data_IF_577138897671
#
_entry.id   IF_577138897671
#
_cell.length_a   1.000
_cell.length_b   1.000
_cell.length_c   1.000
_cell.angle_alpha   90.00
_cell.angle_beta   90.00
_cell.angle_gamma   90.00
#
_symmetry.space_group_name_H-M   'P 1'
#
loop_
_entity.id
_entity.type
_entity.pdbx_description
1 polymer ?
#
# COMPACT_ATOMS: atom_id res chain seq x y z
N UNK A 1 7.81 52.53 18.82
CA UNK A 1 7.42 50.90 18.66
C UNK A 1 8.78 50.00 19.30
N UNK A 2 9.24 50.08 19.73
CA UNK A 2 10.53 49.63 20.67
C UNK A 2 10.43 49.15 21.78
N UNK A 3 9.80 48.04 22.00
CA UNK A 3 10.05 47.36 23.35
C UNK A 3 9.64 45.89 23.51
N UNK A 4 10.46 45.07 23.04
CA UNK A 4 10.08 43.35 23.37
C UNK A 4 11.36 42.97 22.89
N UNK A 5 12.44 43.53 23.11
CA UNK A 5 14.12 42.48 23.44
C UNK A 5 14.91 42.72 24.30
N UNK A 6 14.59 42.70 25.48
CA UNK A 6 15.27 42.71 26.30
C UNK A 6 15.27 41.47 27.86
N UNK A 7 15.38 40.16 27.53
CA UNK A 7 15.32 39.52 28.76
C UNK A 7 15.79 38.46 28.60
N UNK A 8 17.18 38.27 28.09
CA UNK A 8 17.49 37.03 28.37
C UNK A 8 19.08 37.19 28.37
N UNK A 9 19.50 38.16 29.11
CA UNK A 9 21.20 37.82 29.79
C UNK A 9 20.93 37.72 31.06
N UNK A 10 20.59 36.59 31.53
CA UNK A 10 21.07 36.40 33.29
C UNK A 10 22.80 35.72 33.31
N UNK A 11 23.47 36.34 33.96
CA UNK A 11 24.78 35.91 34.24
C UNK A 11 25.37 34.65 34.72
N UNK A 12 26.18 33.96 34.48
CA UNK A 12 26.89 32.57 34.64
C UNK A 12 27.17 32.93 36.42
N UNK A 13 27.23 32.12 37.25
CA UNK A 13 27.40 31.48 38.46
C UNK A 13 27.84 30.65 38.96
N UNK A 14 29.19 30.31 39.20
CA UNK A 14 29.86 28.92 38.95
C UNK A 14 29.18 28.10 40.03
N UNK A 15 28.91 26.91 39.78
CA UNK A 15 29.18 26.16 41.04
C UNK A 15 30.07 24.90 40.47
N UNK A 16 30.97 24.06 41.23
CA UNK A 16 31.90 22.92 41.02
C UNK A 16 31.39 21.64 40.83
N UNK A 17 31.71 20.85 40.28
CA UNK A 17 30.85 19.51 40.54
C UNK A 17 31.76 18.09 38.98
N UNK A 18 32.80 17.91 39.21
CA UNK A 18 33.18 16.44 38.48
C UNK A 18 32.35 15.66 38.09
N UNK A 19 31.67 14.93 36.88
CA UNK A 19 30.96 14.02 36.40
C UNK A 19 30.67 13.45 35.54
N UNK A 20 32.23 12.68 34.78
CA UNK A 20 31.89 11.47 33.56
C UNK A 20 31.65 12.16 32.14
N UNK A 21 32.31 12.67 30.93
CA UNK A 21 31.81 12.86 29.89
C UNK A 21 31.55 11.21 29.80
N UNK A 22 29.93 11.36 29.79
CA UNK A 22 29.28 9.98 28.83
C UNK A 22 29.51 10.20 27.27
N UNK A 23 30.37 10.11 27.16
CA UNK A 23 30.78 9.37 25.40
C UNK A 23 29.01 8.70 25.01
N UNK A 24 28.39 9.39 24.32
CA UNK A 24 27.46 8.78 23.55
C UNK A 24 28.06 8.16 22.64
N UNK A 25 27.85 6.32 22.90
CA UNK A 25 28.37 5.45 21.71
C UNK A 25 27.40 5.63 20.88
N UNK A 26 27.42 5.96 19.76
CA UNK A 26 26.85 5.54 18.54
C UNK A 26 27.16 4.18 18.18
N UNK A 27 25.99 3.42 18.77
CA UNK A 27 25.62 2.14 18.56
C UNK A 27 26.25 2.02 16.87
N UNK A 28 27.03 1.16 17.08
CA UNK A 28 27.84 0.99 15.14
C UNK A 28 26.25 0.35 14.38
N UNK A 29 25.15 1.06 13.76
CA UNK A 29 24.45 0.62 12.63
C UNK A 29 25.01 -0.78 12.41
N UNK A 30 24.35 -1.78 11.87
CA UNK A 30 24.44 -3.27 11.57
C UNK A 30 25.08 -2.44 9.74
N UNK A 31 25.98 -2.25 9.66
CA UNK A 31 26.41 -2.44 8.65
C UNK A 31 26.15 -3.76 7.28
N UNK A 32 24.79 -3.54 6.61
CA UNK A 32 24.31 -4.25 5.80
C UNK A 32 25.62 -4.21 4.85
N UNK A 33 26.15 -5.15 4.46
CA UNK A 33 26.93 -5.31 3.74
C UNK A 33 25.94 -5.65 2.12
N UNK A 34 25.54 -4.23 1.72
CA UNK A 34 25.02 -4.53 0.08
C UNK A 34 25.74 -4.08 -0.24
N UNK A 35 26.06 -5.80 -1.13
CA UNK A 35 26.73 -5.82 -2.51
C UNK A 35 26.09 -5.02 -3.76
N UNK A 36 26.85 -4.10 -4.38
CA UNK A 36 26.19 -2.87 -4.15
C UNK A 36 26.02 -3.77 -5.58
N UNK A 37 24.35 -4.03 -5.77
CA UNK A 37 23.64 -4.21 -6.48
C UNK A 37 23.55 -2.96 -8.11
N UNK A 38 23.87 -3.41 -8.82
CA UNK A 38 23.64 -2.52 -10.13
C UNK A 38 22.46 -2.34 -10.44
N UNK A 39 21.75 -1.26 -9.94
CA UNK A 39 19.93 -1.28 -10.40
C UNK A 39 19.70 -1.33 -11.99
N UNK A 40 19.06 -2.05 -12.28
CA UNK A 40 18.54 -3.02 -13.61
C UNK A 40 18.02 -1.18 -14.07
N UNK A 41 18.38 -0.89 -15.04
CA UNK A 41 17.79 0.53 -15.37
C UNK A 41 17.00 0.28 -16.69
N UNK A 42 16.73 -0.64 -17.31
CA UNK A 42 15.73 -0.84 -18.04
C UNK A 42 15.07 -2.10 -17.64
N UNK A 43 13.70 -2.28 -18.06
CA UNK A 43 12.80 -3.81 -17.59
C UNK A 43 11.65 -3.42 -18.07
N UNK A 44 11.20 -4.95 -18.02
CA UNK A 44 9.63 -5.07 -18.10
C UNK A 44 8.53 -4.89 -16.78
N UNK A 45 7.32 -4.43 -16.61
CA UNK A 45 6.72 -4.32 -15.33
C UNK A 45 5.56 -4.85 -16.13
N UNK A 46 4.48 -4.87 -15.55
CA UNK A 46 2.86 -5.40 -15.30
C UNK A 46 2.20 -4.64 -14.69
N UNK A 47 0.49 -4.42 -15.08
CA UNK A 47 0.05 -3.18 -14.01
C UNK A 47 -1.43 -3.99 -14.33
N UNK A 48 -1.74 -4.71 -12.82
CA UNK A 48 -3.48 -5.41 -12.93
C UNK A 48 -4.80 -4.28 -13.28
N UNK A 49 -5.23 -5.06 -14.44
CA UNK A 49 -6.49 -4.27 -14.77
C UNK A 49 -7.47 -5.14 -14.65
N UNK A 50 -8.39 -5.93 -13.67
CA UNK A 50 -8.97 -6.88 -13.54
C UNK A 50 -10.03 -7.11 -12.37
N UNK A 51 -11.35 -7.71 -12.34
CA UNK A 51 -11.95 -7.91 -11.42
C UNK A 51 -11.55 -8.82 -10.55
N UNK A 52 -11.94 -8.36 -8.93
CA UNK A 52 -11.11 -9.53 -8.04
C UNK A 52 -12.29 -10.64 -7.89
N UNK A 53 -11.75 -11.52 -7.09
CA UNK A 53 -12.65 -12.39 -6.63
C UNK A 53 -13.18 -11.90 -5.56
N UNK A 54 -14.37 -11.68 -5.59
CA UNK A 54 -15.42 -10.78 -4.58
C UNK A 54 -15.52 -12.29 -3.42
N UNK A 55 -15.32 -11.34 -2.22
CA UNK A 55 -15.36 -12.26 -1.05
C UNK A 55 -14.95 -14.06 -1.04
N UNK A 56 -13.88 -14.03 -1.67
CA UNK A 56 -13.34 -15.65 -2.17
C UNK A 56 -11.68 -16.01 -1.61
N UNK A 57 -11.55 -15.70 -0.98
CA UNK A 57 -9.95 -15.88 -0.16
C UNK A 57 -9.14 -16.86 -1.15
N UNK A 58 -9.48 -17.53 -1.58
CA UNK A 58 -8.58 -19.12 -1.75
C UNK A 58 -8.96 -18.69 -3.70
N UNK A 59 -9.68 -18.43 -3.81
CA UNK A 59 -9.90 -17.96 -5.66
C UNK A 59 -9.24 -16.38 -5.75
N UNK A 60 -9.16 -15.92 -4.86
CA UNK A 60 -8.70 -14.53 -5.11
C UNK A 60 -6.53 -14.65 -4.80
N UNK A 61 -6.51 -15.47 -3.67
CA UNK A 61 -4.99 -16.23 -4.29
C UNK A 61 -4.94 -16.99 -5.39
N UNK A 62 -5.29 -18.22 -5.86
CA UNK A 62 -4.97 -18.61 -7.16
C UNK A 62 -4.79 -17.56 -8.12
N UNK A 63 -5.76 -16.34 -8.20
CA UNK A 63 -5.77 -15.53 -9.36
C UNK A 63 -4.72 -14.46 -9.19
N UNK A 64 -4.05 -14.15 -8.12
CA UNK A 64 -3.12 -13.50 -7.87
C UNK A 64 -1.91 -14.34 -8.80
N UNK A 65 -1.67 -15.83 -7.77
CA UNK A 65 -0.43 -16.47 -8.57
C UNK A 65 -0.75 -16.14 -9.70
N UNK A 66 -1.85 -16.73 -10.56
CA UNK A 66 -2.02 -17.08 -11.80
C UNK A 66 -1.68 -15.92 -12.80
N UNK A 67 -1.50 -14.52 -12.42
CA UNK A 67 -1.02 -13.00 -12.65
C UNK A 67 0.52 -12.95 -12.68
N UNK A 68 0.93 -13.30 -11.87
CA UNK A 68 2.07 -13.18 -11.16
C UNK A 68 2.88 -14.19 -12.36
N UNK A 69 2.19 -15.62 -12.45
CA UNK A 69 2.92 -16.48 -13.60
C UNK A 69 2.86 -16.22 -14.97
N UNK A 70 1.79 -15.46 -14.95
CA UNK A 70 1.42 -14.55 -16.47
C UNK A 70 2.42 -13.26 -16.55
N UNK A 71 2.77 -12.41 -15.74
CA UNK A 71 3.55 -11.31 -15.74
C UNK A 71 5.37 -12.32 -15.71
N UNK A 72 5.49 -12.94 -15.12
CA UNK A 72 6.58 -13.79 -15.16
C UNK A 72 7.53 -14.52 -16.56
N UNK A 73 6.27 -15.11 -17.08
CA UNK A 73 6.36 -15.88 -18.57
C UNK A 73 6.17 -14.67 -19.50
N UNK A 74 6.18 -12.96 -19.06
CA UNK A 74 6.28 -12.58 -20.43
C UNK A 74 7.55 -11.33 -19.99
N UNK A 75 8.11 -12.17 -19.18
CA UNK A 75 9.26 -11.36 -18.57
C UNK A 75 9.86 -10.15 -17.90
N UNK A 76 8.23 -10.02 -16.98
CA UNK A 76 8.09 -8.81 -16.04
C UNK A 76 9.50 -9.09 -14.90
N UNK A 77 9.77 -7.85 -14.26
CA UNK A 77 10.31 -7.80 -13.11
C UNK A 77 9.75 -7.59 -12.14
N UNK A 78 8.56 -6.85 -12.18
CA UNK A 78 7.59 -6.11 -11.34
C UNK A 78 5.99 -6.27 -11.77
N UNK A 79 5.37 -6.83 -11.04
CA UNK A 79 3.78 -6.54 -11.56
C UNK A 79 2.89 -5.80 -10.18
N UNK A 80 2.32 -5.15 -9.92
CA UNK A 80 1.67 -4.36 -9.51
C UNK A 80 -0.22 -4.34 -9.39
N UNK A 81 -0.51 -4.62 -8.01
CA UNK A 81 -2.53 -4.57 -7.94
C UNK A 81 -2.81 -3.99 -7.42
N UNK A 82 -4.51 -3.77 -7.62
CA UNK A 82 -5.00 -2.30 -7.29
C UNK A 82 -5.09 -2.47 -5.64
N UNK A 83 -5.56 -1.70 -4.52
CA UNK A 83 -5.88 -1.34 -3.61
C UNK A 83 -6.63 -2.07 -3.55
N UNK A 84 -6.78 -3.35 -2.28
CA UNK A 84 -7.45 -4.02 -1.64
C UNK A 84 -7.97 -5.33 -2.47
N UNK A 85 -7.05 -5.85 -3.50
CA UNK A 85 -7.46 -6.79 -4.41
C UNK A 85 -7.80 -8.09 -3.95
N UNK A 86 -7.73 -8.76 -2.57
CA UNK A 86 -8.23 -9.23 -2.29
C UNK A 86 -8.63 -9.21 -0.75
N UNK A 87 -10.24 -9.39 -0.49
CA UNK A 87 -10.82 -10.14 -1.59
C UNK A 87 -11.48 -9.26 -2.30
N UNK A 88 -11.90 -8.06 -2.56
CA UNK A 88 -11.94 -6.63 -3.47
C UNK A 88 -11.87 -5.53 -2.20
N UNK A 89 -12.44 -4.87 -3.17
CA UNK A 89 -13.05 -3.48 -2.56
C UNK A 89 -14.56 -3.70 -1.82
N UNK A 90 -14.63 -3.31 -0.92
CA UNK A 90 -16.14 -3.37 -0.28
C UNK A 90 -17.08 -2.31 -0.25
N UNK A 91 -16.98 -2.19 -1.73
CA UNK A 91 -18.27 -0.91 -2.49
C UNK A 91 -18.97 -1.48 -1.72
N UNK A 92 -19.72 -2.33 -1.32
CA UNK A 92 -21.07 -2.20 -0.73
C UNK A 92 -21.46 -0.92 0.98
N UNK A 93 -20.39 -0.90 1.55
CA UNK A 93 -19.89 0.34 2.37
C UNK A 93 -20.81 1.97 1.79
N UNK A 94 -20.87 1.51 0.83
CA UNK A 94 -20.85 3.17 -0.01
C UNK A 94 -22.70 3.68 -0.12
N UNK A 95 -23.24 2.48 0.15
CA UNK A 95 -24.73 2.08 -0.35
C UNK A 95 -25.54 1.97 0.51
N UNK A 96 -25.25 1.08 1.92
CA UNK A 96 -25.74 0.54 2.68
C UNK A 96 -26.21 0.93 4.14
N UNK A 97 -27.02 0.94 4.87
CA UNK A 97 -27.07 1.38 6.26
C UNK A 97 -26.10 0.01 7.24
N UNK A 98 -25.78 0.53 8.36
CA UNK A 98 -24.93 -0.32 8.94
C UNK A 98 -25.58 -1.90 9.05
N UNK A 99 -26.77 -1.67 9.62
CA UNK A 99 -27.87 -3.44 9.77
C UNK A 99 -27.26 -3.70 8.26
N UNK A 100 -27.97 -3.48 7.33
CA UNK A 100 -27.36 -4.24 6.21
C UNK A 100 -26.15 -4.67 5.84
N UNK A 101 -25.30 -3.71 6.54
CA UNK A 101 -23.56 -3.96 6.26
C UNK A 101 -23.30 -5.00 6.78
N UNK A 102 -24.23 -6.12 7.96
CA UNK A 102 -23.51 -6.69 8.74
C UNK A 102 -23.25 -7.90 8.20
N UNK A 103 -23.88 -8.75 7.12
CA UNK A 103 -23.91 -9.85 7.10
C UNK A 103 -22.20 -10.04 5.61
N UNK A 104 -22.50 -8.96 5.23
CA UNK A 104 -21.55 -8.60 4.17
C UNK A 104 -19.90 -8.52 4.70
N UNK A 105 -20.14 -7.45 5.89
CA UNK A 105 -18.50 -7.19 6.96
C UNK A 105 -18.11 -8.73 7.40
N UNK A 106 -19.03 -9.60 8.00
CA UNK A 106 -18.86 -11.11 8.27
C UNK A 106 -18.32 -12.11 7.03
N UNK A 107 -18.66 -11.71 5.84
CA UNK A 107 -17.98 -12.35 5.14
C UNK A 107 -16.85 -11.70 4.46
N UNK A 108 -16.53 -10.55 4.61
CA UNK A 108 -15.45 -9.99 3.85
C UNK A 108 -14.51 -9.97 4.75
N UNK A 109 -14.59 -10.15 6.56
CA UNK A 109 -13.60 -10.68 7.48
C UNK A 109 -13.36 -11.85 7.32
N UNK A 110 -14.08 -12.63 7.36
CA UNK A 110 -14.07 -14.11 6.52
C UNK A 110 -12.73 -14.49 5.55
N UNK A 111 -12.47 -13.54 4.43
CA UNK A 111 -12.31 -14.06 3.34
C UNK A 111 -11.13 -12.67 3.01
N UNK A 112 -11.13 -11.50 4.34
CA UNK A 112 -9.38 -10.94 4.69
C UNK A 112 -8.36 -11.63 4.81
N UNK A 113 -7.07 -11.39 4.08
CA UNK A 113 -5.75 -12.24 4.13
C UNK A 113 -5.27 -12.24 5.49
N UNK A 114 -4.92 -12.99 6.26
CA UNK A 114 -3.89 -13.11 7.35
C UNK A 114 -2.51 -12.83 6.49
N UNK A 115 -1.27 -11.98 7.39
CA UNK A 115 0.01 -11.74 7.02
C UNK A 115 1.02 -13.46 7.17
N UNK A 116 0.21 -13.75 8.36
CA UNK A 116 1.00 -15.15 8.39
C UNK A 116 0.20 -16.86 8.17
N UNK A 117 -0.44 -16.45 6.79
CA UNK A 117 -1.49 -17.72 6.33
C UNK A 117 -0.51 -18.28 5.34
N UNK A 118 -1.19 -19.75 5.28
CA UNK A 118 -0.35 -20.32 3.80
C UNK A 118 -0.92 -19.41 3.05
N UNK A 119 -2.08 -19.46 2.49
CA UNK A 119 -2.43 -18.23 1.65
C UNK A 119 -1.21 -16.92 1.35
N UNK A 120 -0.78 -16.38 2.14
CA UNK A 120 -0.08 -15.17 1.64
C UNK A 120 1.59 -16.03 1.55
N UNK A 121 1.56 -17.08 1.71
CA UNK A 121 3.17 -17.94 1.60
C UNK A 121 2.95 -18.43 0.36
N UNK A 122 1.96 -18.90 0.02
CA UNK A 122 1.70 -19.45 -1.56
C UNK A 122 2.14 -17.88 -2.71
N UNK A 123 1.33 -16.97 -2.24
CA UNK A 123 1.88 -15.25 -3.23
C UNK A 123 3.21 -15.05 -2.95
N UNK A 124 3.87 -15.54 -1.62
CA UNK A 124 5.43 -15.35 -1.62
C UNK A 124 6.46 -16.40 -2.39
N UNK A 125 5.89 -17.71 -2.41
CA UNK A 125 6.32 -18.52 -2.94
C UNK A 125 6.17 -18.32 -4.73
N UNK A 126 4.76 -17.74 -5.08
CA UNK A 126 4.73 -17.51 -6.55
C UNK A 126 5.90 -16.19 -6.80
N UNK A 127 6.15 -15.52 -6.37
CA UNK A 127 7.05 -13.89 -6.64
C UNK A 127 8.42 -14.97 -6.26
N UNK A 128 8.87 -15.34 -5.54
CA UNK A 128 9.81 -16.56 -5.85
C UNK A 128 9.84 -17.15 -6.75
N UNK A 129 8.99 -17.71 -7.46
CA UNK A 129 9.34 -19.31 -8.09
C UNK A 129 9.65 -18.28 -10.20
N UNK A 130 8.91 -16.92 -10.45
CA UNK A 130 8.64 -16.53 -11.17
C UNK A 130 10.07 -15.05 -10.88
N UNK A 131 11.10 -14.98 -10.03
CA UNK A 131 11.95 -14.02 -9.78
C UNK A 131 11.19 -12.78 -10.00
N UNK A 132 10.31 -12.23 -9.93
CA UNK A 132 9.21 -11.05 -9.79
C UNK A 132 9.13 -10.28 -8.39
N UNK A 133 9.12 -9.18 -8.73
CA UNK A 133 8.74 -7.97 -7.48
C UNK A 133 7.14 -8.00 -7.68
N UNK A 134 6.51 -8.12 -6.64
CA UNK A 134 5.07 -8.42 -6.48
C UNK A 134 4.87 -7.03 -5.54
N UNK A 135 3.54 -5.98 -6.12
CA UNK A 135 3.24 -4.88 -5.22
C UNK A 135 1.76 -5.47 -5.38
N UNK A 136 1.58 -5.84 -4.45
CA UNK A 136 -0.03 -6.79 -3.61
C UNK A 136 -0.87 -5.61 -2.50
N UNK A 137 -1.99 -5.37 -3.21
CA UNK A 137 -3.07 -4.75 -2.43
C UNK A 137 -3.95 -5.35 -1.40
N UNK A 138 -4.14 -5.46 -0.49
CA UNK A 138 -4.91 -6.53 0.23
C UNK A 138 -6.22 -5.77 1.30
N UNK A 139 -6.82 -6.80 1.76
CA UNK A 139 -7.11 -6.40 3.12
C UNK A 139 -6.79 -7.45 4.17
N UNK A 140 -6.35 -6.87 4.59
CA UNK A 140 -5.25 -7.51 5.93
C UNK A 140 -6.53 -7.47 7.17
N UNK A 141 -5.89 -9.04 7.51
CA UNK A 141 -6.88 -9.03 8.90
C UNK A 141 -5.37 -9.46 9.92
N UNK A 142 -5.81 -9.22 11.71
CA UNK A 142 -4.20 -9.01 11.95
C UNK A 142 -5.54 -8.58 13.63
N UNK A 143 -5.64 -10.15 13.97
CA UNK A 143 -6.68 -10.23 15.11
C UNK A 143 -7.90 -10.01 14.40
N UNK A 144 -8.61 -9.15 15.51
CA UNK A 144 -9.75 -8.89 15.23
C UNK A 144 -10.20 -7.49 14.29
N UNK A 145 -8.93 -6.60 13.76
CA UNK A 145 -9.17 -5.37 13.27
C UNK A 145 -8.58 -5.64 11.23
N UNK A 146 -9.32 -5.27 10.61
CA UNK A 146 -8.99 -4.88 9.45
C UNK A 146 -8.22 -3.93 8.79
N UNK A 147 -7.02 -4.33 7.78
CA UNK A 147 -6.50 -2.93 7.67
C UNK A 147 -6.35 -2.79 5.76
N UNK A 148 -6.31 -1.60 5.44
CA UNK A 148 -6.11 -1.27 3.94
C UNK A 148 -4.62 -1.58 3.97
N UNK A 149 -4.11 -2.85 3.50
CA UNK A 149 -2.63 -3.51 3.51
C UNK A 149 -1.96 -3.31 1.65
N UNK A 150 -0.46 -2.64 2.21
CA UNK A 150 0.32 -3.13 1.16
C UNK A 150 1.12 -4.15 1.23
N UNK A 151 1.64 -4.74 0.78
CA UNK A 151 3.47 -5.84 0.66
C UNK A 151 3.70 -5.44 -0.35
N UNK A 152 4.96 -5.53 -0.42
CA UNK A 152 6.04 -5.24 -1.35
C UNK A 152 6.93 -6.50 -1.42
N UNK A 153 6.57 -7.71 -2.20
CA UNK A 153 7.74 -9.25 -1.65
C UNK A 153 8.20 -8.70 -3.18
N UNK A 154 9.72 -9.44 -2.97
CA UNK A 154 10.60 -9.55 -3.53
C UNK A 154 10.81 -10.61 -4.07
N UNK A 155 12.00 -10.95 -5.12
CA UNK A 155 12.42 -12.12 -6.16
C UNK A 155 12.62 -12.93 -5.05
N UNK A 156 12.98 -13.33 -4.05
CA UNK A 156 13.41 -14.42 -2.93
C UNK A 156 11.82 -14.79 -2.42
N UNK A 157 10.58 -14.13 -2.27
CA UNK A 157 9.36 -14.53 -1.77
C UNK A 157 9.74 -13.87 -0.31
N UNK A 158 10.43 -12.43 -0.43
CA UNK A 158 10.82 -12.05 1.38
C UNK A 158 9.62 -10.69 1.10
N UNK A 159 8.96 -10.46 2.31
CA UNK A 159 8.75 -8.69 2.56
C UNK A 159 9.45 -7.65 2.53
N UNK A 160 9.87 -7.20 2.00
CA UNK A 160 10.29 -5.67 1.91
C UNK A 160 10.30 -4.51 2.43
N UNK A 161 8.76 -4.39 2.06
CA UNK A 161 7.70 -3.27 2.46
C UNK A 161 6.49 -4.03 2.96
N UNK A 162 6.07 -3.48 4.40
CA UNK A 162 4.68 -3.60 4.79
C UNK A 162 3.64 -2.62 5.08
N UNK A 163 2.83 -1.89 4.39
CA UNK A 163 2.48 -0.81 5.15
C UNK A 163 1.05 -0.80 4.81
N UNK A 164 0.13 0.24 5.95
CA UNK A 164 -1.04 -0.12 6.11
C UNK A 164 -1.25 1.79 5.90
N UNK A 165 -3.02 2.01 4.81
CA UNK A 165 -2.78 3.12 4.74
C UNK A 165 -3.23 3.44 6.06
N UNK A 166 -2.41 5.29 6.11
CA UNK A 166 -2.20 5.94 7.45
C UNK A 166 -3.78 5.79 7.70
N UNK A 167 -5.02 6.23 6.99
CA UNK A 167 -6.41 7.06 6.83
C UNK A 167 -7.33 6.47 5.74
N UNK A 168 -8.34 5.36 6.34
CA UNK A 168 -9.27 5.41 5.76
C UNK A 168 -10.09 5.96 5.16
N UNK A 169 -10.25 5.84 3.80
CA UNK A 169 -11.55 7.27 3.97
C UNK A 169 -12.58 7.41 3.87
N UNK A 170 -12.87 8.16 4.17
CA UNK A 170 -14.69 8.48 4.42
C UNK A 170 -15.52 7.10 5.12
N UNK A 171 -16.03 6.47 4.56
CA UNK A 171 -16.77 5.50 5.27
C UNK A 171 -15.78 3.89 5.16
N UNK A 172 -14.89 3.86 4.50
CA UNK A 172 -13.99 2.63 4.77
C UNK A 172 -13.70 3.26 6.78
N UNK A 173 -13.89 3.58 7.09
CA UNK A 173 -13.29 3.54 8.54
C UNK A 173 -14.59 2.79 8.96
N UNK A 174 -15.33 2.48 8.46
CA UNK A 174 -16.20 1.21 9.32
C UNK A 174 -15.66 0.12 9.31
N UNK A 175 -14.72 -0.23 8.65
CA UNK A 175 -14.47 -1.62 8.19
C UNK A 175 -12.82 -1.59 8.45
N UNK A 176 -11.86 -0.71 8.39
CA UNK A 176 -11.14 -0.96 8.59
C UNK A 176 -9.93 0.59 9.73
N UNK A 177 -9.53 -0.04 10.40
CA UNK A 177 -8.43 1.10 11.18
C UNK A 177 -7.66 1.10 10.49
N UNK A 178 -6.80 2.60 11.46
CA UNK A 178 -6.04 3.26 10.99
C UNK A 178 -4.20 2.64 11.09
N UNK A 179 -3.28 3.00 9.94
CA UNK A 179 -2.22 2.40 9.97
C UNK A 179 -1.15 3.04 11.25
N UNK A 180 0.08 1.98 11.21
CA UNK A 180 0.59 2.60 12.46
C UNK A 180 1.38 3.43 11.74
N UNK A 181 2.31 4.13 12.85
CA UNK A 181 3.75 4.95 12.48
C UNK A 181 4.75 4.45 12.19
N UNK A 182 4.66 3.07 12.04
CA UNK A 182 5.81 2.08 11.62
C UNK A 182 5.53 1.66 10.65
N UNK A 183 4.21 1.33 9.84
CA UNK A 183 4.15 0.84 9.05
C UNK A 183 3.31 1.52 7.09
N UNK A 184 3.73 3.09 7.72
CA UNK A 184 2.81 4.26 6.36
C UNK A 184 4.34 4.44 5.70
N UNK A 185 5.20 4.33 5.97
CA UNK A 185 6.54 4.32 4.80
C UNK A 185 6.22 3.35 3.28
N UNK A 186 6.49 3.94 2.78
CA UNK A 186 6.44 3.30 1.07
C UNK A 186 7.44 2.71 0.53
N UNK A 187 8.28 3.44 0.55
CA UNK A 187 9.90 3.56 -0.59
C UNK A 187 10.60 2.69 -0.24
N UNK A 188 11.28 2.06 -0.85
CA UNK A 188 11.93 0.86 -0.93
C UNK A 188 12.98 0.89 -2.03
N UNK A 189 14.28 0.75 -1.28
CA UNK A 189 15.16 0.15 -2.32
C UNK A 189 15.53 -1.04 -2.75
N UNK A 190 15.60 -1.34 -3.76
CA UNK A 190 15.33 -2.65 -4.65
C UNK A 190 16.30 -2.71 -6.27
N UNK A 191 16.70 -3.64 -6.33
CA UNK A 191 17.35 -3.78 -7.99
C UNK A 191 16.47 -2.77 -8.64
N UNK A 192 15.40 -2.81 -8.95
CA UNK A 192 14.60 -2.30 -9.90
C UNK A 192 14.85 -0.49 -9.17
N UNK A 193 15.68 -0.12 -8.65
CA UNK A 193 15.23 1.55 -7.87
C UNK A 193 14.57 1.46 -6.82
N UNK A 194 14.30 2.77 -6.85
CA UNK A 194 13.55 3.01 -5.30
C UNK A 194 11.74 2.82 -5.59
N UNK A 195 10.95 2.09 -4.88
CA UNK A 195 9.98 1.96 -6.04
C UNK A 195 9.09 2.02 -4.33
N UNK A 196 7.67 3.26 -4.68
CA UNK A 196 6.94 3.59 -3.81
C UNK A 196 5.86 3.36 -4.06
N UNK A 197 4.51 2.57 -3.19
CA UNK A 197 3.21 2.35 -3.10
C UNK A 197 2.07 3.38 -2.26
N UNK A 198 0.99 3.72 -3.11
CA UNK A 198 0.03 4.49 -2.17
C UNK A 198 -1.43 3.96 -2.67
N UNK A 199 -2.11 3.75 -1.41
CA UNK A 199 -3.33 3.42 -1.79
C UNK A 199 -4.74 4.59 -1.91
N UNK A 200 -5.12 4.55 -3.23
CA UNK A 200 -6.45 5.65 -3.41
C UNK A 200 -6.09 6.95 -3.19
N UNK A 201 -6.84 7.76 -1.76
CA UNK A 201 -7.19 8.67 -1.91
C UNK A 201 -5.10 8.99 -1.21
N UNK A 202 -4.68 8.53 -0.47
CA UNK A 202 -3.05 8.71 -0.28
C UNK A 202 -2.15 9.48 -1.32
N UNK A 203 -2.45 9.07 -2.49
CA UNK A 203 -1.88 9.91 -3.68
C UNK A 203 -2.17 11.10 -3.95
N UNK A 204 -3.36 11.79 -3.04
CA UNK A 204 -3.77 13.29 -3.38
C UNK A 204 -2.92 13.96 -2.19
N UNK A 205 -3.06 13.26 -1.03
CA UNK A 205 -1.90 13.53 0.16
C UNK A 205 -0.46 13.98 -0.37
N UNK A 206 -0.03 15.76 0.09
CA UNK A 206 1.02 16.41 -0.57
C UNK A 206 1.97 15.80 0.45
N UNK A 207 1.74 15.61 1.83
CA UNK A 207 2.77 15.28 2.74
C UNK A 207 2.91 13.87 2.43
N UNK A 208 2.28 13.01 2.06
CA UNK A 208 2.88 11.36 1.59
C UNK A 208 3.92 11.63 0.74
N UNK A 209 2.99 12.60 -0.50
CA UNK A 209 3.62 12.61 -1.87
C UNK A 209 5.18 13.37 -1.50
N UNK A 210 5.49 14.17 -0.81
CA UNK A 210 6.56 14.98 -0.01
C UNK A 210 7.32 13.93 0.61
N UNK A 211 6.88 13.01 1.50
CA UNK A 211 7.75 11.67 1.74
C UNK A 211 8.70 11.57 1.12
N UNK A 212 7.45 10.54 0.12
CA UNK A 212 8.01 9.57 -0.94
C UNK A 212 9.32 10.48 -2.10
N UNK A 213 9.01 11.19 -2.51
CA UNK A 213 10.18 12.46 -3.02
C UNK A 213 11.07 12.29 -2.14
N UNK A 214 11.13 12.68 -1.49
CA UNK A 214 12.29 12.98 -0.24
C UNK A 214 12.76 11.56 0.17
N UNK A 215 12.96 10.39 -0.52
CA UNK A 215 13.08 9.00 -0.14
C UNK A 215 13.78 8.72 -1.55
N UNK A 216 13.44 9.39 -2.54
CA UNK A 216 14.10 9.53 -3.98
C UNK A 216 13.27 8.32 -4.98
N UNK A 217 12.22 7.97 -4.33
CA UNK A 217 11.15 7.54 -5.28
C UNK A 217 11.83 7.11 -6.94
N UNK A 218 11.23 6.30 -7.47
CA UNK A 218 11.61 6.58 -9.13
C UNK A 218 10.69 5.60 -9.47
N UNK A 219 9.92 4.61 -8.95
CA UNK A 219 8.64 3.86 -9.42
C UNK A 219 7.47 4.39 -8.51
N UNK A 220 6.64 4.59 -9.13
CA UNK A 220 5.52 4.63 -7.70
C UNK A 220 4.34 3.58 -8.17
N UNK A 221 3.85 3.31 -7.36
CA UNK A 221 2.44 2.20 -7.81
C UNK A 221 1.21 3.06 -6.91
N UNK A 222 0.37 3.54 -7.76
CA UNK A 222 -0.69 4.36 -7.28
C UNK A 222 -2.23 3.52 -7.42
N UNK A 223 -2.06 2.78 -6.22
CA UNK A 223 -3.51 1.70 -6.39
C UNK A 223 -4.80 2.36 -6.06
N UNK A 224 -5.57 1.54 -7.04
CA UNK A 224 -6.58 2.27 -7.25
C UNK A 224 -7.89 0.79 -6.60
N UNK A 225 -9.05 1.11 -5.92
CA UNK A 225 -9.98 0.62 -6.05
C UNK A 225 -10.86 0.39 -6.92
N UNK A 226 -12.08 0.36 -7.10
CA UNK A 226 -13.29 0.47 -8.09
C UNK A 226 -13.75 1.70 -7.51
N UNK A 227 -14.02 2.24 -8.57
CA UNK A 227 -14.71 4.18 -8.77
C UNK A 227 -15.95 3.63 -9.50
N UNK A 228 -17.15 4.39 -9.97
CA UNK A 228 -18.08 4.25 -10.55
C UNK A 228 -17.72 5.49 -11.37
N UNK A 229 -18.14 5.32 -12.70
CA UNK A 229 -17.90 6.28 -13.43
C UNK A 229 -18.96 7.33 -13.04
N UNK A 230 -18.46 8.62 -13.86
CA UNK A 230 -19.33 10.13 -13.47
C UNK A 230 -20.29 10.19 -13.92
N UNK A 231 -21.08 9.34 -15.04
CA UNK A 231 -22.46 8.78 -15.94
C UNK A 231 -23.09 8.38 -15.09
N UNK A 232 -23.29 6.94 -14.01
CA UNK A 232 -23.60 6.67 -13.38
C UNK A 232 -24.21 7.30 -12.24
N UNK A 233 -24.40 8.61 -11.80
CA UNK A 233 -24.81 9.08 -10.30
C UNK A 233 -25.90 9.84 -10.92
N UNK A 234 -26.87 9.79 -10.28
CA UNK A 234 -28.23 10.79 -10.44
C UNK A 234 -28.10 11.86 -9.21
N UNK A 235 -26.86 11.44 -8.36
CA UNK A 235 -26.69 13.60 -8.20
C UNK A 235 -25.07 13.06 -7.94
N UNK A 236 -24.64 14.22 -8.64
CA UNK A 236 -22.87 14.77 -8.42
C UNK A 236 -22.83 14.43 -7.09
N UNK A 237 -21.75 13.50 -6.57
CA UNK A 237 -20.95 13.40 -4.81
C UNK A 237 -19.63 13.73 -5.74
N UNK A 238 -18.83 14.20 -4.56
CA UNK A 238 -17.50 14.34 -4.69
C UNK A 238 -16.88 13.32 -4.44
N UNK A 239 -17.50 12.44 -4.05
CA UNK A 239 -16.97 11.35 -3.60
C UNK A 239 -16.29 10.16 -5.23
N UNK A 240 -17.67 10.14 -5.71
CA UNK A 240 -18.14 9.69 -7.38
C UNK A 240 -17.67 10.38 -8.46
N UNK A 241 -17.26 11.16 -8.00
CA UNK A 241 -16.20 12.00 -9.51
C UNK A 241 -14.56 11.90 -9.62
N UNK A 242 -14.04 10.47 -8.56
CA UNK A 242 -12.83 10.48 -8.57
C UNK A 242 -11.97 9.75 -9.71
N UNK A 243 -13.16 8.45 -10.23
CA UNK A 243 -12.19 7.59 -11.12
C UNK A 243 -11.95 8.50 -12.02
N UNK A 244 -11.90 9.19 -13.26
CA UNK A 244 -11.22 9.61 -14.20
C UNK A 244 -10.50 10.51 -13.66
N UNK A 245 -10.70 11.67 -12.32
CA UNK A 245 -9.70 12.12 -11.89
C UNK A 245 -8.77 11.58 -11.47
N UNK A 246 -8.57 10.73 -11.04
CA UNK A 246 -7.79 9.59 -10.15
C UNK A 246 -6.79 9.00 -11.35
N UNK A 247 -7.81 8.57 -12.63
CA UNK A 247 -6.88 8.48 -13.77
C UNK A 247 -6.29 8.81 -14.27
N UNK A 248 -6.78 10.12 -14.81
CA UNK A 248 -6.34 11.27 -15.26
C UNK A 248 -6.18 12.35 -15.51
N UNK A 249 -6.18 13.00 -14.23
CA UNK A 249 -5.43 13.86 -13.37
C UNK A 249 -4.56 13.66 -12.09
N UNK A 250 -4.89 13.06 -11.01
CA UNK A 250 -4.40 12.90 -10.11
C UNK A 250 -2.85 11.78 -10.52
N UNK A 251 -2.80 10.87 -11.22
CA UNK A 251 -2.02 9.95 -11.48
C UNK A 251 -0.72 10.94 -12.08
N UNK A 252 -0.88 11.08 -13.47
CA UNK A 252 -0.17 12.20 -13.78
C UNK A 252 0.42 13.08 -13.38
N UNK A 253 -0.49 14.13 -12.80
CA UNK A 253 -0.16 14.88 -11.69
C UNK A 253 1.32 14.61 -10.90
N UNK A 254 0.56 13.10 -10.38
CA UNK A 254 2.14 12.32 -9.14
C UNK A 254 3.26 12.17 -10.31
N UNK A 255 3.23 11.38 -10.82
CA UNK A 255 3.99 11.21 -12.50
C UNK A 255 5.15 12.56 -12.23
N UNK A 256 4.56 13.71 -12.93
CA UNK A 256 5.30 15.30 -12.74
C UNK A 256 5.95 15.51 -11.73
N UNK A 257 5.20 15.95 -10.77
CA UNK A 257 5.72 16.77 -9.42
C UNK A 257 6.56 15.77 -8.52
N UNK A 258 6.45 14.35 -8.88
CA UNK A 258 7.97 13.90 -8.42
C UNK A 258 8.87 13.23 -9.40
N UNK A 259 8.57 13.38 -10.50
CA UNK A 259 9.43 12.68 -11.48
C UNK A 259 9.88 11.36 -11.24
N UNK A 260 8.73 10.61 -11.39
CA UNK A 260 8.48 9.04 -11.55
C UNK A 260 7.62 8.01 -12.54
N UNK A 261 8.17 7.14 -12.88
CA UNK A 261 7.35 6.55 -13.36
C UNK A 261 5.90 5.88 -12.66
N UNK A 262 4.92 6.21 -12.75
CA UNK A 262 3.78 5.41 -12.18
C UNK A 262 3.05 4.79 -12.70
N UNK A 263 2.39 3.95 -12.30
CA UNK A 263 1.84 2.26 -12.35
C UNK A 263 0.69 2.91 -11.50
N UNK A 264 -1.02 2.68 -12.25
CA UNK A 264 -2.15 2.79 -11.47
C UNK A 264 -2.95 1.67 -12.18
N UNK A 265 -2.68 0.41 -11.57
CA UNK A 265 -3.56 -0.82 -11.19
C UNK A 265 -5.03 -0.33 -10.71
N UNK A 266 -6.40 -0.31 -11.14
CA UNK A 266 -7.53 -0.25 -10.57
C UNK A 266 -8.45 -1.87 -10.89
N UNK A 267 -9.06 -2.34 -9.88
CA UNK A 267 -10.31 -2.89 -10.00
C UNK A 267 -10.76 -2.80 -10.92
N UNK A 268 -11.62 -3.86 -11.72
CA UNK A 268 -13.11 -3.65 -12.45
C UNK A 268 -14.24 -4.12 -11.73
N UNK A 269 -14.97 -4.31 -12.47
CA UNK A 269 -16.70 -4.56 -11.85
C UNK A 269 -17.54 -4.84 -13.01
N UNK A 270 -17.67 -6.19 -12.92
CA UNK A 270 -19.03 -6.90 -13.85
C UNK A 270 -20.11 -7.13 -13.22
N UNK A 271 -21.17 -7.35 -14.15
CA UNK A 271 -22.42 -7.33 -13.74
C UNK A 271 -22.86 -8.57 -12.49
N UNK A 272 -21.46 -9.19 -12.75
CA UNK A 272 -21.98 -10.71 -11.47
C UNK A 272 -21.40 -10.02 -10.52
N UNK A 273 -19.75 -9.39 -10.34
CA UNK A 273 -19.58 -8.64 -9.17
C UNK A 273 -20.16 -7.81 -8.94
N UNK A 274 -20.60 -6.77 -9.42
CA UNK A 274 -21.83 -5.92 -8.65
C UNK A 274 -23.47 -6.45 -8.21
N UNK A 275 -23.91 -7.67 -8.37
CA UNK A 275 -24.64 -8.89 -7.48
C UNK A 275 -23.76 -9.54 -6.33
N UNK A 276 -22.83 -9.84 -6.58
CA UNK A 276 -22.05 -10.46 -4.84
C UNK A 276 -21.70 -9.09 -4.48
N UNK A 277 -21.26 -8.08 -4.62
CA UNK A 277 -20.82 -6.68 -3.73
C UNK A 277 -22.32 -5.80 -3.01
N UNK A 278 -23.53 -5.99 -3.68
CA UNK A 278 -25.02 -6.05 -3.30
C UNK A 278 -25.38 -6.38 -2.25
N UNK A 279 -25.95 -6.47 -1.27
CA UNK A 279 -26.37 -6.89 -0.12
C UNK A 279 -27.88 -7.65 -0.65
N UNK A 280 -28.48 -8.58 -0.07
CA UNK A 280 -29.83 -8.93 -0.43
C UNK A 280 -30.69 -7.89 0.06
N UNK A 281 -31.84 -7.99 -0.98
CA UNK A 281 -32.54 -6.58 -1.06
C UNK A 281 -32.55 -5.29 -1.28
N UNK A 282 -31.39 -5.21 -1.81
CA UNK A 282 -30.98 -4.17 -2.01
C UNK A 282 -30.61 -3.80 -3.71
N UNK A 283 -31.12 -3.19 -4.38
CA UNK A 283 -31.40 -3.11 -5.67
C UNK A 283 -29.68 -2.11 -6.37
N UNK A 284 -29.14 -2.80 -7.38
CA UNK A 284 -28.36 -1.74 -7.75
C UNK A 284 -28.10 -0.75 -8.50
N UNK A 285 -27.50 0.14 -7.95
CA UNK A 285 -27.79 1.89 -8.70
C UNK A 285 -27.23 1.74 -10.01
N UNK A 286 -26.37 1.29 -10.39
CA UNK A 286 -25.17 1.52 -11.40
C UNK A 286 -25.41 0.47 -12.48
N UNK A 287 -25.13 0.98 -13.44
CA UNK A 287 -24.63 0.20 -14.96
C UNK A 287 -23.12 0.08 -14.20
N UNK A 288 -22.62 -1.21 -14.38
CA UNK A 288 -21.12 -1.66 -14.17
C UNK A 288 -19.97 -1.36 -15.42
N UNK A 289 -21.03 -1.20 -16.21
CA UNK A 289 -19.43 -0.74 -17.97
C UNK A 289 -18.96 0.55 -17.52
N UNK A 290 -19.37 1.58 -16.31
CA UNK A 290 -18.48 2.37 -16.22
C UNK A 290 -16.84 2.04 -15.26
N UNK A 291 -17.28 1.44 -14.51
CA UNK A 291 -16.35 0.99 -13.23
C UNK A 291 -14.55 0.25 -14.05
N UNK A 292 -14.76 0.17 -15.59
CA UNK A 292 -14.20 -0.24 -16.32
C UNK A 292 -13.15 0.82 -16.87
N UNK A 293 -11.78 0.47 -17.57
CA UNK A 293 -10.58 0.96 -17.90
C UNK A 293 -10.18 1.95 -17.84
N UNK A 294 -10.49 1.87 -16.41
CA UNK A 294 -9.28 3.49 -15.46
C UNK A 294 -7.80 3.25 -15.28
N UNK A 295 -7.24 1.83 -15.06
CA UNK A 295 -5.89 1.58 -14.99
C UNK A 295 -4.98 2.40 -16.31
N UNK A 296 -3.97 3.03 -15.87
CA UNK A 296 -3.13 4.09 -16.88
C UNK A 296 -1.56 3.57 -16.38
N UNK A 297 -1.14 3.77 -17.20
CA UNK A 297 0.82 4.28 -16.89
C UNK A 297 0.96 5.12 -17.67
N UNK A 298 2.10 6.03 -16.69
CA UNK A 298 2.61 7.25 -16.93
C UNK A 298 4.30 7.81 -16.75
N UNK A 299 4.72 7.96 -17.91
CA UNK A 299 6.20 8.39 -17.78
C UNK A 299 6.16 9.36 -16.63
N UNK A 300 7.63 9.72 -16.21
CA UNK A 300 7.77 11.00 -15.41
C UNK A 300 7.48 11.76 -15.60
N UNK A 301 7.43 12.52 -16.95
CA UNK A 301 7.37 13.84 -17.51
C UNK A 301 5.43 13.70 -17.38
N UNK A 302 4.90 12.67 -16.95
CA UNK A 302 3.41 12.61 -17.31
C UNK A 302 2.71 12.32 -18.59
N UNK A 303 3.59 11.69 -19.52
CA UNK A 303 3.53 10.95 -20.67
C UNK A 303 2.19 9.44 -20.69
N UNK A 304 1.25 9.41 -21.31
CA UNK A 304 0.53 8.75 -21.06
C UNK A 304 1.24 7.60 -21.91
N UNK A 305 1.26 6.59 -21.03
CA UNK A 305 2.25 5.56 -22.11
C UNK A 305 0.62 4.12 -22.62
N UNK A 306 0.03 3.65 -21.58
CA UNK A 306 -0.67 2.48 -21.62
C UNK A 306 -2.45 3.03 -20.66
N UNK A 307 -3.25 2.78 -21.91
CA UNK A 307 -4.99 3.05 -21.50
C UNK A 307 -5.41 1.79 -21.86
N UNK A 308 -6.12 1.04 -20.88
CA UNK A 308 -6.74 -0.27 -21.72
C UNK A 308 -8.09 -0.15 -21.63
N UNK A 309 -8.93 -0.57 -23.21
CA UNK A 309 -10.20 -0.89 -23.12
C UNK A 309 -11.05 -1.21 -21.90
N UNK A 310 -12.25 -0.88 -22.14
CA UNK A 310 -13.62 -0.84 -21.17
C UNK A 310 -13.47 -2.02 -20.99
N UNK A 311 -13.51 -3.12 -22.07
CA UNK A 311 -13.58 -4.50 -21.68
C UNK A 311 -12.67 -5.02 -21.57
N UNK A 312 -11.13 -4.91 -21.32
CA UNK A 312 -10.45 -5.15 -21.16
C UNK A 312 -9.98 -6.31 -19.93
N UNK A 313 -9.57 -7.13 -19.74
CA UNK A 313 -9.50 -7.47 -18.24
C UNK A 313 -8.04 -8.71 -18.38
N UNK A 314 -7.27 -7.96 -17.38
CA UNK A 314 -5.70 -8.80 -17.73
C UNK A 314 -4.61 -7.66 -17.20
N UNK A 315 -3.19 -8.03 -17.64
CA UNK A 315 -2.35 -7.18 -17.60
C UNK A 315 -2.21 -6.36 -18.68
N UNK A 316 -1.80 -4.89 -18.10
CA UNK A 316 -0.96 -3.87 -19.21
C UNK A 316 0.40 -3.96 -18.54
N UNK A 317 0.72 -4.34 -19.96
CA UNK A 317 2.40 -4.12 -19.89
C UNK A 317 3.25 -3.00 -19.93
N UNK A 318 4.52 -2.80 -19.82
CA UNK A 318 5.45 -1.01 -19.82
C UNK A 318 6.79 -1.72 -19.93
N UNK A 319 7.47 -1.23 -20.53
CA UNK A 319 8.98 -0.94 -20.48
C UNK A 319 9.28 0.09 -19.89
N UNK A 320 10.21 0.42 -18.71
CA UNK A 320 10.30 0.88 -18.09
C UNK A 320 12.00 1.34 -17.90
N UNK A 321 12.06 2.33 -18.10
CA UNK A 321 13.60 3.26 -18.47
C UNK A 321 13.58 4.57 -17.20
N UNK A 322 14.39 3.70 -16.20
CA UNK A 322 15.02 4.89 -14.87
C UNK A 322 15.45 5.84 -15.33
N UNK A 323 16.53 6.26 -16.43
CA UNK A 323 17.24 7.42 -17.23
C UNK A 323 16.17 8.15 -17.70
N UNK A 324 15.16 7.81 -17.90
CA UNK A 324 13.93 9.00 -18.31
C UNK A 324 13.15 9.93 -16.76
N UNK A 325 13.89 9.48 -15.12
CA UNK A 325 13.46 9.84 -14.19
C UNK A 325 14.30 10.99 -13.94
N UNK A 326 15.74 10.72 -14.13
CA UNK A 326 16.80 11.66 -14.38
C UNK A 326 16.55 13.04 -14.96
N UNK A 327 15.84 12.62 -16.23
CA UNK A 327 15.98 13.59 -17.47
C UNK A 327 14.35 14.71 -16.71
N UNK A 328 13.59 14.08 -16.11
CA UNK A 328 13.11 14.87 -15.74
C UNK A 328 13.19 15.71 -14.28
N UNK A 329 13.74 14.95 -13.48
CA UNK A 329 14.45 15.46 -12.48
C UNK A 329 15.63 16.77 -12.35
N UNK A 330 16.22 16.31 -13.49
CA UNK A 330 17.36 17.69 -13.96
C UNK A 330 16.87 18.66 -14.29
N UNK A 331 15.23 18.63 -14.64
CA UNK A 331 14.23 19.70 -14.79
C UNK A 331 13.96 20.57 -13.08
N UNK A 332 13.27 19.74 -12.42
CA UNK A 332 12.75 20.31 -11.08
C UNK A 332 12.78 18.85 -10.39
N UNK A 333 13.79 18.97 -9.21
CA UNK A 333 13.88 17.47 -8.36
C UNK A 333 13.36 18.31 -6.91
N UNK A 334 12.02 18.08 -6.93
CA UNK A 334 11.61 18.41 -5.50
C UNK A 334 12.17 17.69 -4.00
N UNK A 335 13.14 16.62 -4.17
CA UNK A 335 13.93 16.18 -3.04
C UNK A 335 15.51 16.82 -3.40
N UNK A 336 15.36 17.41 -4.33
CA UNK A 336 17.09 18.08 -4.33
C UNK A 336 17.00 19.68 -4.47
N UNK A 337 17.61 19.80 -5.83
CA UNK A 337 17.85 21.37 -5.91
C UNK A 337 17.06 22.15 -6.21
N UNK A 338 15.54 21.83 -6.11
CA UNK A 338 14.70 22.73 -6.32
C UNK A 338 13.85 22.76 -4.74
N UNK A 339 14.07 22.21 -3.71
CA UNK A 339 13.70 22.41 -2.20
C UNK A 339 14.65 23.07 -1.75
N UNK A 340 14.06 23.45 -0.53
CA UNK A 340 14.47 24.84 0.72
C UNK A 340 14.05 23.78 2.08
N UNK A 341 14.75 23.23 2.46
CA UNK A 341 14.34 22.04 4.05
C UNK A 341 14.69 23.18 4.67
N UNK A 342 15.69 24.69 4.64
CA UNK A 342 15.92 25.32 5.84
C UNK A 342 14.53 26.72 6.08
N UNK A 343 13.91 26.70 5.22
CA UNK A 343 12.46 26.84 4.96
C UNK A 343 11.39 26.14 5.57
N UNK A 344 11.00 25.04 4.62
CA UNK A 344 10.36 24.27 4.81
C UNK A 344 10.60 22.71 4.86
N UNK A 345 10.27 21.71 5.91
CA UNK A 345 10.26 20.27 6.21
C UNK A 345 9.40 20.07 6.97
N UNK A 346 8.96 18.29 6.49
CA UNK A 346 7.92 17.58 7.40
C UNK A 346 8.74 17.29 8.31
N UNK A 347 8.22 17.06 9.47
CA UNK A 347 8.41 16.17 10.93
C UNK A 347 7.69 14.77 10.81
N UNK A 348 8.20 14.12 10.59
CA UNK A 348 7.76 12.62 10.44
C UNK A 348 7.57 11.88 12.07
N UNK A 349 7.04 11.04 12.29
CA UNK A 349 6.84 9.88 13.57
C UNK A 349 6.41 9.03 13.21
N UNK A 350 7.56 8.04 13.30
CA UNK A 350 7.65 6.77 12.49
C UNK A 350 7.69 5.66 13.65
N UNK A 351 7.59 5.94 15.12
CA UNK A 351 7.05 4.97 16.15
C UNK A 351 5.79 4.58 16.09
N UNK A 352 5.78 3.02 16.29
CA UNK A 352 4.21 2.30 16.60
C UNK A 352 3.78 2.70 18.01
N UNK A 353 3.14 3.39 18.26
CA UNK A 353 2.24 3.88 19.51
C UNK A 353 1.41 2.69 19.97
N UNK A 354 1.75 1.80 21.10
CA UNK A 354 1.36 0.97 21.43
C UNK A 354 0.16 0.98 22.68
N UNK A 355 -1.23 0.14 22.68
CA UNK A 355 -1.85 0.91 23.60
C UNK A 355 -1.73 0.21 24.99
N UNK A 356 -0.90 -1.06 24.94
CA UNK A 356 -0.31 -1.47 26.26
C UNK A 356 1.25 -1.75 25.87
N UNK A 357 2.04 -0.95 26.69
CA UNK A 357 3.99 -1.57 26.46
C UNK A 357 3.96 -2.68 27.80
N UNK A 358 4.89 -3.15 27.78
CA UNK A 358 5.18 -4.27 28.67
C UNK A 358 6.81 -3.96 29.11
N UNK A 359 7.31 -4.32 30.33
CA UNK A 359 8.85 -3.91 30.62
C UNK A 359 9.55 -5.19 30.10
N UNK A 360 10.42 -4.98 29.81
CA UNK A 360 11.55 -5.89 28.93
C UNK A 360 12.34 -6.36 30.59
N UNK A 361 13.25 -7.28 30.30
CA UNK A 361 13.79 -8.43 31.44
C UNK A 361 14.73 -7.64 32.34
N UNK A 362 14.72 -6.38 31.77
CA UNK A 362 15.82 -5.25 32.38
C UNK A 362 15.04 -4.04 32.79
N UNK A 363 13.98 -3.83 32.63
CA UNK A 363 12.90 -2.98 33.42
C UNK A 363 12.63 -1.82 32.43
N UNK A 364 13.38 -2.10 30.99
CA UNK A 364 13.04 -1.28 30.06
C UNK A 364 11.76 -1.43 29.38
N UNK A 365 11.69 -0.80 28.28
CA UNK A 365 10.30 -0.76 27.85
C UNK A 365 10.32 -1.52 26.33
N UNK A 366 9.62 -2.94 26.33
CA UNK A 366 9.51 -3.70 25.22
C UNK A 366 9.22 -2.90 23.80
N UNK A 367 9.58 -2.82 22.65
CA UNK A 367 8.69 -2.14 21.70
C UNK A 367 9.27 -2.97 20.49
N UNK A 368 8.23 -3.62 20.58
CA UNK A 368 7.85 -4.25 18.63
C UNK A 368 7.52 -3.50 17.30
N UNK A 369 8.38 -3.65 16.57
CA UNK A 369 7.73 -3.33 15.09
C UNK A 369 6.21 -4.18 15.12
N UNK A 370 5.84 -3.57 13.88
CA UNK A 370 4.18 -4.23 13.29
C UNK A 370 4.89 -5.54 12.34
N UNK A 371 6.31 -5.50 11.77
CA UNK A 371 6.92 -6.81 10.65
C UNK A 371 7.74 -7.49 11.79
N UNK A 372 8.22 -7.14 13.21
CA UNK A 372 8.46 -8.30 14.24
C UNK A 372 7.61 -8.82 14.61
N UNK A 373 5.82 -8.65 14.79
CA UNK A 373 5.01 -9.12 15.74
C UNK A 373 3.92 -9.82 14.46
N UNK A 374 4.31 -9.58 13.29
CA UNK A 374 3.77 -10.52 11.98
C UNK A 374 4.17 -11.68 11.46
N UNK A 375 5.95 -11.71 12.19
CA UNK A 375 6.95 -12.23 11.94
C UNK A 375 7.71 -12.47 10.02
N UNK A 376 7.35 -11.35 9.74
CA UNK A 376 7.73 -10.68 8.65
C UNK A 376 9.34 -10.59 8.47
N UNK A 377 10.21 -10.98 9.67
CA UNK A 377 11.78 -10.89 9.71
C UNK A 377 12.08 -12.37 9.47
N UNK A 378 10.79 -13.36 9.51
CA UNK A 378 11.97 -14.97 9.61
C UNK A 378 11.64 -14.97 7.82
N UNK A 379 13.00 -15.46 7.36
CA UNK A 379 12.78 -15.75 6.07
C UNK A 379 11.62 -17.10 5.68
N UNK A 380 11.12 -16.88 4.64
CA UNK A 380 9.95 -17.94 3.79
C UNK A 380 9.99 -19.28 4.44
N UNK A 381 10.97 -19.70 3.95
CA UNK A 381 11.47 -20.71 4.28
C UNK A 381 11.73 -21.78 5.29
N UNK A 382 12.16 -20.67 6.14
CA UNK A 382 11.82 -20.93 8.13
C UNK A 382 10.62 -20.91 8.31
N UNK A 383 9.74 -20.26 7.63
CA UNK A 383 8.38 -20.04 8.31
C UNK A 383 7.76 -21.61 8.48
N UNK A 384 7.42 -22.48 9.75
CA UNK A 384 6.29 -23.35 9.32
C UNK A 384 4.70 -23.03 8.79
N UNK A 385 4.52 -24.00 8.26
CA UNK A 385 3.03 -24.00 8.00
C UNK A 385 2.31 -24.11 9.22
N UNK A 386 1.03 -22.87 9.52
CA UNK A 386 0.53 -22.72 10.64
C UNK A 386 -0.36 -24.18 9.98
N UNK A 387 -0.86 -25.00 10.96
CA UNK A 387 -1.92 -25.97 10.91
C UNK A 387 -3.44 -25.11 10.89
N UNK A 388 -4.26 -25.90 9.54
CA UNK A 388 -5.58 -25.24 8.69
C UNK A 388 -6.08 -25.16 10.47
N UNK A 389 -6.59 -24.41 10.94
CA UNK A 389 -7.68 -24.67 12.19
C UNK A 389 -8.31 -25.57 11.90
N UNK A 390 -8.97 -26.67 12.49
CA UNK A 390 -10.26 -27.45 11.71
C UNK A 390 -11.47 -26.29 12.15
N UNK A 391 -12.08 -26.42 11.20
CA UNK A 391 -13.72 -25.86 11.62
C UNK A 391 -14.41 -26.87 12.13
N UNK A 392 -14.64 -26.66 13.29
CA UNK A 392 -15.51 -27.08 14.15
C UNK A 392 -16.49 -27.78 13.33
N UNK A 393 -17.26 -28.96 12.62
CA UNK A 393 -18.20 -29.05 12.00
C UNK A 393 -19.61 -28.79 13.41
N UNK A 394 -19.83 -27.83 13.03
CA UNK A 394 -21.32 -27.65 13.72
C UNK A 394 -22.42 -28.44 12.97
N UNK A 395 -22.20 -29.55 13.19
CA UNK A 395 -23.84 -30.83 13.17
C UNK A 395 -23.80 -30.97 13.90
N UNK A 396 -24.95 -31.00 14.41
CA UNK A 396 -25.74 -31.64 15.37
C UNK A 396 -25.62 -31.11 16.77
N UNK A 397 -26.62 -30.72 17.21
CA UNK A 397 -27.68 -30.47 17.92
C UNK A 397 -28.88 -29.79 17.64
N UNK A 398 -29.66 -30.47 17.41
CA UNK A 398 -31.18 -30.13 17.34
C UNK A 398 -31.82 -31.59 18.41
N UNK A 399 -32.31 -31.57 19.66
CA UNK A 399 -32.97 -31.90 20.71
C UNK A 399 -33.05 -30.83 21.71
N UNK A 400 -33.93 -30.48 21.98
CA UNK A 400 -35.10 -30.42 23.33
C UNK A 400 -35.73 -28.99 22.98
#
# INVERSE_FOLDING_TARGET
MLRVARQLTGSREDAPGAGTDKQWSIEKGRQYETASIMPLTKYKAACVTSEPCWFDLEAGVQKTINFINEAGAAGCKLIAFPEVWIPGYPYWMWKVNYQQSLPMLKSYRENSLPMDSEEFRRIRRAARDNQIYVSLGFSEIDHATLYLAQALIDPTGEVINHRRKIKPTHVEKLVYGDGAGDTFKSVTQTELGRLGQLNCWENMNPFLKSLNVSEGEQIHIAAWPVYPGKETLKYPDPATNVADPASDLVTPAYAIETGTWTLAPFQRLSVEGLKKTTPEGVEPETDPSTYNGHARIYKPDGTLVCKPDKDFDGLLFVDIDLNECHLTKALADFSGHYMRPDLIRLLVDTRRKELVTEADTNGGIASYTTRERLGLNVPLDAQAPKPKAKVADAAATTAI
#
